data_IF_799828719120
#
_entry.id   IF_799828719120
#
_cell.length_a   1.000
_cell.length_b   1.000
_cell.length_c   1.000
_cell.angle_alpha   90.00
_cell.angle_beta   90.00
_cell.angle_gamma   90.00
#
_symmetry.space_group_name_H-M   'P 1'
#
loop_
_entity.id
_entity.type
_entity.pdbx_description
1 polymer ?
#
# COMPACT_ATOMS: atom_id res chain seq x y z
N UNK A 1 -5.24 8.69 12.65
CA UNK A 1 -4.64 9.30 10.84
C UNK A 1 -4.77 7.61 10.91
N UNK A 2 -4.42 6.10 11.39
CA UNK A 2 -4.86 5.12 11.04
C UNK A 2 -6.17 4.86 10.96
N UNK A 3 -6.37 3.58 9.98
CA UNK A 3 -7.36 2.86 10.01
C UNK A 3 -7.57 1.71 10.06
N UNK A 4 -6.37 1.04 10.65
CA UNK A 4 -6.22 -0.13 11.46
C UNK A 4 -6.80 0.32 12.70
N UNK A 5 -7.63 -0.26 13.71
CA UNK A 5 -8.04 -0.19 14.63
C UNK A 5 -7.60 -1.04 15.54
N UNK A 6 -6.97 -2.43 15.30
CA UNK A 6 -6.20 -3.00 16.05
C UNK A 6 -5.74 -4.29 15.38
N UNK A 7 -4.46 -4.86 15.78
CA UNK A 7 -4.45 -6.47 15.76
C UNK A 7 -4.22 -7.12 16.51
N UNK A 8 -4.67 -8.25 15.94
CA UNK A 8 -5.17 -9.40 17.64
C UNK A 8 -3.78 -10.78 16.89
N UNK A 9 -3.02 -11.08 17.57
CA UNK A 9 -1.99 -12.25 17.45
C UNK A 9 -2.10 -13.24 18.53
N UNK A 10 -2.36 -14.29 17.96
CA UNK A 10 -1.85 -15.58 19.03
C UNK A 10 -0.56 -15.76 18.56
N UNK A 11 0.09 -16.56 19.64
CA UNK A 11 1.16 -17.09 19.59
C UNK A 11 0.98 -18.35 20.35
N UNK A 12 1.94 -19.53 19.66
CA UNK A 12 2.30 -20.69 20.46
C UNK A 12 2.74 -20.40 21.72
N UNK A 13 2.42 -21.20 22.66
CA UNK A 13 2.41 -21.06 24.17
C UNK A 13 3.76 -21.23 24.28
N UNK A 14 4.71 -22.04 23.74
CA UNK A 14 6.00 -22.90 23.73
C UNK A 14 7.21 -22.20 23.38
N UNK A 15 6.55 -22.10 21.66
CA UNK A 15 7.77 -21.02 21.15
C UNK A 15 7.91 -20.04 20.70
N UNK A 16 6.73 -18.90 21.13
CA UNK A 16 6.05 -17.45 21.17
C UNK A 16 5.57 -17.29 19.87
N UNK A 17 6.31 -18.05 18.48
CA UNK A 17 5.91 -18.14 16.87
C UNK A 17 4.08 -17.35 16.49
N UNK A 18 3.95 -16.39 16.27
CA UNK A 18 2.66 -15.94 15.77
C UNK A 18 2.24 -17.30 14.88
N UNK A 19 0.81 -17.54 15.44
CA UNK A 19 0.24 -19.03 14.70
C UNK A 19 -0.91 -18.31 13.78
N UNK A 20 -1.70 -16.89 14.26
CA UNK A 20 -2.43 -16.49 13.61
C UNK A 20 -2.47 -15.05 13.91
N UNK A 21 -2.39 -14.33 12.73
CA UNK A 21 -2.44 -12.57 13.11
C UNK A 21 -4.10 -12.62 12.23
N UNK A 22 -4.63 -11.34 12.77
CA UNK A 22 -5.73 -10.49 12.10
C UNK A 22 -5.73 -8.70 12.45
N UNK A 23 -5.91 -8.04 11.39
CA UNK A 23 -5.97 -7.19 11.16
C UNK A 23 -7.32 -6.50 11.15
N UNK A 24 -7.68 -5.64 12.22
CA UNK A 24 -8.98 -5.36 12.00
C UNK A 24 -9.38 -4.04 11.34
N UNK A 25 -10.12 -2.82 10.58
CA UNK A 25 -10.50 -1.74 10.81
C UNK A 25 -10.44 -0.94 11.68
N UNK A 26 -11.09 0.56 11.48
CA UNK A 26 -11.29 1.27 12.69
C UNK A 26 -13.02 1.03 12.65
N UNK A 27 -13.82 1.16 11.60
CA UNK A 27 -14.88 0.35 11.58
C UNK A 27 -15.42 -1.10 10.89
N UNK A 28 -16.07 -1.87 11.84
CA UNK A 28 -16.50 -2.82 11.69
C UNK A 28 -16.04 -4.22 12.70
N UNK A 29 -16.28 -5.11 13.42
CA UNK A 29 -16.12 -5.87 14.01
C UNK A 29 -15.45 -7.77 13.65
N UNK A 30 -15.44 -7.70 12.03
CA UNK A 30 -14.88 -8.47 11.42
C UNK A 30 -13.23 -7.96 10.72
N UNK A 31 -12.54 -9.11 10.94
CA UNK A 31 -11.24 -9.02 10.72
C UNK A 31 -11.48 -8.78 9.14
N UNK A 32 -10.64 -7.50 8.47
CA UNK A 32 -10.26 -7.55 7.30
C UNK A 32 -9.32 -8.36 6.15
N UNK A 33 -8.47 -8.66 7.30
CA UNK A 33 -7.45 -9.69 6.96
C UNK A 33 -6.74 -10.67 8.03
N UNK A 34 -6.83 -12.15 8.03
CA UNK A 34 -6.68 -12.90 8.45
C UNK A 34 -5.51 -13.94 7.69
N UNK A 35 -4.53 -14.19 8.42
CA UNK A 35 -3.24 -14.98 8.09
C UNK A 35 -3.26 -16.05 9.39
N UNK A 36 -3.28 -17.67 9.32
CA UNK A 36 -2.69 -18.52 9.83
C UNK A 36 -1.55 -19.84 9.22
N UNK A 37 -1.12 -20.08 10.59
CA UNK A 37 -0.48 -21.48 9.37
C UNK A 37 -1.56 -22.21 10.09
N UNK A 38 -1.79 -23.40 8.72
CA UNK A 38 -2.65 -24.41 8.61
C UNK A 38 -1.74 -26.07 9.47
N UNK A 39 -0.56 -25.71 9.15
CA UNK A 39 0.42 -26.96 10.01
C UNK A 39 1.67 -25.83 10.34
N UNK A 40 2.16 -26.72 11.32
CA UNK A 40 3.29 -25.58 11.98
C UNK A 40 3.71 -26.55 12.37
N UNK A 41 5.47 -26.33 12.02
CA UNK A 41 6.51 -26.98 12.74
C UNK A 41 7.55 -26.35 13.39
N UNK A 42 8.48 -26.24 14.46
CA UNK A 42 9.92 -25.48 14.46
C UNK A 42 11.08 -26.24 14.37
N UNK A 43 11.00 -27.68 13.64
CA UNK A 43 11.97 -28.51 13.34
C UNK A 43 12.81 -27.72 11.92
N UNK A 44 13.89 -27.58 11.71
CA UNK A 44 14.31 -27.61 10.38
C UNK A 44 14.18 -27.88 9.41
N UNK A 45 13.59 -27.16 8.03
CA UNK A 45 13.31 -28.12 7.38
C UNK A 45 14.50 -28.45 6.65
N UNK A 46 13.75 -30.04 5.70
CA UNK A 46 15.10 -30.72 4.83
C UNK A 46 15.61 -29.93 3.81
N UNK A 47 16.66 -29.77 3.38
CA UNK A 47 16.76 -28.75 2.43
C UNK A 47 16.52 -28.96 1.09
N UNK A 48 15.91 -30.25 0.50
CA UNK A 48 15.03 -30.38 -0.54
C UNK A 48 13.88 -29.83 -0.30
N UNK A 49 12.85 -29.32 0.82
CA UNK A 49 12.16 -29.00 0.64
C UNK A 49 11.99 -27.26 1.14
N UNK A 50 13.45 -26.97 0.85
CA UNK A 50 13.34 -25.28 0.04
C UNK A 50 13.67 -25.37 -1.14
N UNK A 51 13.76 -26.38 -2.17
CA UNK A 51 13.77 -26.11 -3.26
C UNK A 51 12.85 -26.21 -3.90
N UNK A 52 12.68 -24.95 -4.99
CA UNK A 52 11.32 -24.86 -5.73
C UNK A 52 11.79 -25.56 -6.58
N UNK A 53 10.69 -26.50 -7.41
CA UNK A 53 10.38 -27.10 -8.59
C UNK A 53 9.38 -26.76 -9.06
N UNK A 54 9.29 -26.07 -10.31
CA UNK A 54 8.20 -25.84 -11.02
C UNK A 54 7.31 -26.69 -11.76
N UNK A 55 6.00 -26.58 -11.35
CA UNK A 55 5.17 -27.51 -12.22
C UNK A 55 5.97 -28.27 -13.45
N UNK A 56 4.88 -29.06 -14.75
CA UNK A 56 5.17 -29.41 -15.52
C UNK A 56 4.78 -28.19 -16.17
N UNK A 57 5.05 -27.57 -17.56
CA UNK A 57 4.32 -26.41 -18.14
C UNK A 57 4.20 -25.53 -18.00
N UNK A 58 4.29 -25.36 -16.44
CA UNK A 58 5.06 -23.87 -15.08
C UNK A 58 5.68 -22.92 -16.39
N UNK A 59 5.54 -21.64 -16.66
CA UNK A 59 6.06 -20.80 -17.10
C UNK A 59 6.54 -20.14 -15.55
N UNK A 60 7.62 -19.79 -15.53
CA UNK A 60 8.69 -18.87 -14.72
C UNK A 60 8.57 -17.65 -14.63
N UNK A 61 8.00 -16.38 -14.39
CA UNK A 61 8.55 -15.60 -14.62
C UNK A 61 9.15 -14.34 -13.38
N UNK A 62 10.26 -14.28 -13.06
CA UNK A 62 11.00 -13.76 -12.24
C UNK A 62 10.27 -12.04 -12.12
N UNK A 63 9.75 -11.92 -11.57
CA UNK A 63 9.63 -10.09 -11.80
C UNK A 63 9.90 -9.58 -10.20
N UNK A 64 11.64 -8.99 -10.19
CA UNK A 64 11.98 -8.21 -9.44
C UNK A 64 11.51 -7.16 -8.43
N UNK A 65 11.27 -6.66 -7.60
CA UNK A 65 10.26 -5.58 -7.01
C UNK A 65 11.24 -4.30 -7.49
N UNK A 66 12.66 -4.62 -8.00
CA UNK A 66 13.08 -3.32 -8.82
C UNK A 66 12.49 -3.30 -10.18
N UNK A 67 11.89 -3.95 -10.93
CA UNK A 67 11.17 -4.09 -11.92
C UNK A 67 9.40 -3.27 -12.00
N UNK A 68 8.62 -3.67 -11.31
CA UNK A 68 7.50 -3.09 -11.07
C UNK A 68 7.88 -1.21 -10.39
N UNK A 69 8.94 -1.52 -9.83
CA UNK A 69 9.39 0.02 -9.52
C UNK A 69 10.14 0.96 -10.10
N UNK A 70 10.84 0.42 -11.53
CA UNK A 70 11.35 0.89 -12.55
C UNK A 70 10.40 1.04 -13.28
N UNK A 71 9.13 0.41 -13.94
CA UNK A 71 8.04 0.95 -14.62
C UNK A 71 7.23 2.27 -14.03
N UNK A 72 7.07 1.73 -12.68
CA UNK A 72 6.53 2.73 -11.96
C UNK A 72 7.39 4.08 -12.17
N UNK A 73 8.27 4.18 -12.34
CA UNK A 73 9.71 5.60 -12.38
C UNK A 73 10.23 5.73 -13.82
N UNK A 74 9.56 5.27 -14.75
CA UNK A 74 9.78 5.64 -16.19
C UNK A 74 8.64 6.31 -16.43
N UNK A 75 7.03 6.24 -15.56
CA UNK A 75 6.44 7.16 -16.20
C UNK A 75 6.67 9.17 -15.45
N UNK A 76 7.94 9.13 -15.21
CA UNK A 76 8.24 10.31 -14.53
C UNK A 76 7.44 11.67 -14.13
N UNK A 77 7.61 11.99 -13.00
CA UNK A 77 6.72 12.64 -12.05
C UNK A 77 7.78 13.48 -11.45
N UNK A 78 7.11 14.53 -10.76
CA UNK A 78 7.37 15.51 -9.71
C UNK A 78 7.92 14.62 -8.32
N UNK A 79 9.07 14.40 -7.73
CA UNK A 79 9.59 13.89 -6.14
C UNK A 79 8.54 14.37 -5.34
N UNK A 80 8.27 13.01 -5.00
CA UNK A 80 7.27 13.56 -3.62
C UNK A 80 7.91 13.83 -2.88
N UNK A 81 6.99 15.18 -1.45
CA UNK A 81 7.57 16.04 -0.47
C UNK A 81 8.51 14.94 0.70
N UNK A 82 9.55 15.94 0.76
CA UNK A 82 10.20 14.86 2.25
C UNK A 82 9.35 15.10 3.55
N UNK A 83 8.44 15.69 4.09
CA UNK A 83 7.33 15.55 4.88
C UNK A 83 6.26 15.24 4.19
N UNK A 84 5.44 14.72 4.82
CA UNK A 84 3.72 14.66 4.53
C UNK A 84 2.86 13.55 5.61
N UNK A 85 1.86 14.40 5.85
CA UNK A 85 1.49 14.36 6.96
C UNK A 85 2.12 14.57 8.62
N UNK A 86 2.96 14.92 8.73
CA UNK A 86 4.23 15.02 9.58
C UNK A 86 4.81 13.80 9.70
N UNK A 87 4.99 12.70 8.54
CA UNK A 87 5.93 12.00 8.65
C UNK A 87 7.33 12.33 7.81
N UNK A 88 8.43 12.29 8.19
CA UNK A 88 9.33 12.44 7.10
C UNK A 88 9.31 10.85 6.47
N UNK A 89 9.67 11.25 4.83
CA UNK A 89 10.07 10.25 3.85
C UNK A 89 10.82 9.19 4.03
N UNK A 90 10.72 8.04 4.39
CA UNK A 90 11.94 7.03 4.32
C UNK A 90 12.52 6.73 3.38
N UNK A 91 13.91 6.89 3.29
CA UNK A 91 14.46 6.87 2.24
C UNK A 91 14.67 5.38 1.14
N UNK A 92 13.69 5.09 0.57
CA UNK A 92 13.83 3.79 -0.26
C UNK A 92 15.36 4.46 -1.43
N UNK A 93 15.79 2.68 -1.33
CA UNK A 93 17.50 2.75 -1.58
C UNK A 93 17.39 3.80 -2.86
N UNK A 94 18.63 4.44 -3.47
CA UNK A 94 18.87 5.64 -4.09
C UNK A 94 18.11 5.44 -5.63
N UNK A 95 17.33 4.81 -6.09
CA UNK A 95 16.77 4.74 -7.34
C UNK A 95 15.20 4.65 -7.64
N UNK A 96 14.20 5.38 -6.79
CA UNK A 96 13.02 5.65 -6.92
C UNK A 96 13.24 6.77 -6.37
N UNK A 97 13.59 7.57 -6.58
CA UNK A 97 12.87 9.10 -6.37
C UNK A 97 11.17 9.45 -6.56
N UNK A 98 10.63 8.74 -7.18
CA UNK A 98 9.28 9.42 -7.80
C UNK A 98 8.42 8.34 -6.71
N UNK A 99 8.53 7.83 -5.90
CA UNK A 99 7.69 7.03 -4.79
C UNK A 99 8.16 7.86 -3.15
N UNK A 100 7.13 8.58 -2.73
CA UNK A 100 7.17 8.40 -1.35
C UNK A 100 6.29 7.58 -0.47
N UNK A 101 7.64 6.58 0.87
CA UNK A 101 7.03 5.88 1.76
C UNK A 101 6.94 6.76 2.94
N UNK A 102 6.09 6.83 3.86
CA UNK A 102 5.92 7.81 5.21
C UNK A 102 4.93 6.75 5.93
N UNK A 103 5.28 6.80 7.17
CA UNK A 103 4.34 6.18 8.26
C UNK A 103 5.67 5.81 9.14
N UNK A 104 5.00 5.13 10.47
CA UNK A 104 5.67 4.24 11.36
C UNK A 104 4.28 3.32 11.77
N UNK A 105 4.99 1.88 12.32
CA UNK A 105 4.09 0.74 12.43
C UNK A 105 3.20 0.54 11.18
N UNK A 106 1.78 0.40 11.69
CA UNK A 106 0.81 0.04 11.29
C UNK A 106 0.13 1.34 10.30
N UNK A 107 1.08 2.03 10.69
CA UNK A 107 -0.09 3.74 9.75
C UNK A 107 1.31 3.92 8.53
N UNK A 108 1.05 3.22 7.39
CA UNK A 108 2.09 3.67 6.34
C UNK A 108 1.02 4.10 5.48
N UNK A 109 1.98 4.89 4.20
CA UNK A 109 1.05 5.61 3.42
C UNK A 109 2.22 5.74 2.39
N UNK A 110 1.78 5.16 0.86
CA UNK A 110 2.89 5.44 -0.50
C UNK A 110 2.09 6.63 -1.55
N UNK A 111 3.20 6.94 -2.04
CA UNK A 111 2.36 8.44 -2.81
C UNK A 111 3.74 8.07 -3.95
N UNK A 112 3.08 8.02 -4.78
CA UNK A 112 3.40 8.17 -6.69
C UNK A 112 2.78 9.33 -7.50
N UNK A 113 3.70 10.47 -8.26
CA UNK A 113 2.59 10.84 -9.27
C UNK A 113 2.59 9.76 -10.30
N UNK A 114 1.39 10.27 -10.99
CA UNK A 114 0.98 9.07 -11.90
C UNK A 114 0.92 10.29 -13.72
N UNK A 115 1.01 9.04 -14.76
CA UNK A 115 0.62 9.68 -15.70
C UNK A 115 -0.66 10.33 -16.36
N UNK A 116 -1.05 11.67 -16.99
CA UNK A 116 -3.05 11.31 -17.08
C UNK A 116 -3.50 10.33 -17.82
N UNK A 117 -2.59 9.83 -18.76
CA UNK A 117 -3.32 8.19 -19.05
C UNK A 117 -3.37 7.08 -18.35
N UNK A 118 -2.97 7.44 -16.96
CA UNK A 118 -2.67 6.25 -16.03
C UNK A 118 -3.95 6.52 -15.18
N UNK A 119 -3.92 7.95 -14.99
CA UNK A 119 -4.62 8.33 -14.19
C UNK A 119 -6.23 8.27 -14.38
N UNK A 120 -6.79 8.31 -15.81
CA UNK A 120 -7.93 8.69 -16.64
C UNK A 120 -7.81 7.05 -16.35
N UNK A 121 -7.28 6.02 -16.79
CA UNK A 121 -7.61 4.59 -16.56
C UNK A 121 -8.32 3.98 -15.49
N UNK A 122 -7.40 4.07 -13.96
CA UNK A 122 -7.62 3.99 -13.10
C UNK A 122 -8.43 5.02 -12.03
N UNK A 123 -9.04 6.49 -12.58
CA UNK A 123 -10.05 6.76 -12.28
C UNK A 123 -11.46 5.93 -12.71
N UNK A 124 -11.36 6.02 -14.21
CA UNK A 124 -12.22 5.01 -14.56
C UNK A 124 -12.84 3.61 -14.17
N UNK A 125 -11.76 2.75 -13.38
CA UNK A 125 -11.72 1.69 -12.24
C UNK A 125 -12.27 1.94 -11.30
N UNK A 126 -11.14 2.72 -10.72
CA UNK A 126 -12.14 3.12 -8.94
C UNK A 126 -13.56 3.51 -8.92
N UNK A 127 -14.05 4.38 -9.99
CA UNK A 127 -15.62 4.12 -10.20
C UNK A 127 -16.57 3.12 -9.89
N UNK A 128 -15.96 2.34 -10.54
CA UNK A 128 -16.69 1.06 -10.14
C UNK A 128 -16.39 0.29 -9.34
N UNK A 129 -15.76 0.60 -8.00
CA UNK A 129 -15.30 -0.17 -7.07
C UNK A 129 -16.11 0.38 -5.83
N UNK A 130 -16.65 -1.29 -5.23
CA UNK A 130 -17.51 -0.65 -3.96
C UNK A 130 -17.18 0.01 -2.97
N UNK A 131 -17.83 1.24 -2.38
CA UNK A 131 -17.21 2.23 -1.61
C UNK A 131 -16.37 3.37 -2.07
N UNK A 132 -16.56 3.35 -3.49
CA UNK A 132 -16.01 4.82 -4.07
C UNK A 132 -16.77 5.97 -3.75
N UNK A 133 -16.14 6.81 -3.33
CA UNK A 133 -16.21 8.40 -2.91
C UNK A 133 -15.44 9.44 -3.63
N UNK A 134 -16.22 10.06 -4.15
CA UNK A 134 -15.84 11.44 -4.89
C UNK A 134 -16.21 12.76 -4.05
N UNK A 135 -14.40 12.93 -3.28
CA UNK A 135 -13.93 14.15 -2.55
C UNK A 135 -13.41 15.37 -3.14
N UNK A 136 -13.24 16.53 -2.45
CA UNK A 136 -12.69 17.30 -3.42
C UNK A 136 -11.27 17.26 -3.98
N UNK A 137 -10.37 16.16 -3.31
CA UNK A 137 -9.34 16.67 -3.39
C UNK A 137 -8.92 15.33 -4.13
N UNK A 138 -10.15 14.58 -4.88
CA UNK A 138 -9.92 13.61 -5.51
C UNK A 138 -11.34 12.10 -5.14
N UNK A 139 -11.22 11.15 -6.15
CA UNK A 139 -11.91 9.87 -5.85
C UNK A 139 -11.31 9.34 -4.75
N UNK A 140 -11.55 8.58 -3.99
CA UNK A 140 -11.27 7.59 -2.43
C UNK A 140 -12.00 6.34 -2.68
N UNK A 141 -11.33 5.64 -2.57
CA UNK A 141 -11.59 3.81 -2.04
C UNK A 141 -11.06 3.37 -0.96
N UNK A 142 -11.81 2.75 0.07
CA UNK A 142 -11.46 2.36 1.12
C UNK A 142 -11.93 0.77 1.31
N UNK A 143 -10.98 -0.09 1.27
CA UNK A 143 -10.93 -1.87 1.65
C UNK A 143 -10.58 -1.92 2.84
N UNK A 144 -11.62 -2.02 3.71
CA UNK A 144 -11.22 -2.51 5.30
C UNK A 144 -10.25 -1.27 5.57
N UNK A 145 -8.80 -1.32 6.05
CA UNK A 145 -7.79 -0.74 6.45
C UNK A 145 -7.29 -0.15 5.22
N UNK A 146 -7.38 -0.57 4.37
CA UNK A 146 -6.37 0.33 3.32
C UNK A 146 -7.29 0.82 2.01
N UNK A 147 -6.99 2.27 2.35
CA UNK A 147 -7.45 3.85 1.81
C UNK A 147 -6.68 3.44 0.34
N UNK A 148 -7.19 4.31 -0.55
CA UNK A 148 -6.87 4.88 -1.91
C UNK A 148 -7.37 6.07 -2.29
N UNK A 149 -6.50 7.00 -2.69
CA UNK A 149 -7.15 8.41 -2.83
C UNK A 149 -5.96 8.52 -4.59
N UNK A 150 -7.30 8.41 -6.00
CA UNK A 150 -6.83 9.68 -6.47
C UNK A 150 -6.93 10.52 -7.01
N UNK A 151 -5.54 11.71 -6.85
CA UNK A 151 -6.15 13.06 -6.09
C UNK A 151 -6.84 14.04 -7.77
N UNK A 152 -7.86 14.85 -7.94
CA UNK A 152 -7.77 15.47 -8.85
C UNK A 152 -6.52 16.53 -9.94
N UNK A 153 -6.23 16.68 -10.32
CA UNK A 153 -4.99 17.31 -11.31
C UNK A 153 -5.03 18.72 -10.83
N UNK A 154 -3.87 18.81 -10.08
CA UNK A 154 -3.82 20.57 -9.72
C UNK A 154 -2.21 20.43 -9.93
N UNK A 155 -1.95 21.64 -10.60
CA UNK A 155 -0.26 22.36 -11.82
C UNK A 155 0.13 20.66 -12.36
N UNK A 156 -0.76 20.63 -13.18
CA UNK A 156 -0.74 19.22 -14.31
C UNK A 156 -0.15 17.78 -12.97
N UNK A 157 -0.72 17.84 -12.11
CA UNK A 157 0.04 16.61 -11.57
C UNK A 157 -1.16 16.07 -11.48
N UNK A 158 -1.19 14.54 -11.35
CA UNK A 158 -2.23 13.57 -10.34
C UNK A 158 -1.11 12.67 -9.60
N UNK A 159 -1.54 12.98 -8.30
CA UNK A 159 -1.15 11.78 -7.44
C UNK A 159 -1.58 10.87 -6.89
N UNK A 160 -1.34 9.62 -7.03
CA UNK A 160 -1.60 8.31 -6.58
C UNK A 160 -1.19 8.14 -5.23
N UNK A 161 -2.04 8.15 -4.18
CA UNK A 161 -2.17 7.95 -2.39
C UNK A 161 -2.89 6.65 -1.81
N UNK A 162 -1.89 5.64 -1.07
CA UNK A 162 -2.38 4.91 -0.84
C UNK A 162 -1.87 4.35 0.89
N UNK A 163 -2.53 3.46 1.34
CA UNK A 163 -2.33 3.46 2.74
C UNK A 163 -3.13 3.20 3.59
N UNK A 164 -2.38 2.56 5.04
CA UNK A 164 -3.26 2.32 6.09
C UNK A 164 -3.60 3.58 6.92
N UNK A 165 -4.42 4.30 6.35
CA UNK A 165 -4.73 5.91 6.53
C UNK A 165 -6.50 6.01 6.26
N UNK A 166 -6.90 6.67 7.64
CA UNK A 166 -8.57 7.34 7.01
C UNK A 166 -8.73 7.78 6.24
N UNK A 167 -9.94 7.67 5.33
CA UNK A 167 -10.60 9.01 4.59
C UNK A 167 -10.01 10.77 4.69
N UNK A 168 -10.01 10.63 5.59
CA UNK A 168 -10.12 12.07 5.72
C UNK A 168 -7.98 12.10 5.96
N UNK A 169 -7.70 11.34 6.48
CA UNK A 169 -6.42 11.34 6.48
C UNK A 169 -5.33 11.46 5.12
N UNK A 170 -6.36 10.57 4.33
CA UNK A 170 -6.16 10.93 2.50
C UNK A 170 -5.95 11.93 1.77
N UNK A 171 -7.44 12.64 2.48
CA UNK A 171 -7.86 13.85 1.98
C UNK A 171 -6.72 15.17 2.13
N UNK A 172 -6.17 14.76 3.78
CA UNK A 172 -5.08 16.24 4.06
C UNK A 172 -3.80 15.50 3.25
N UNK A 173 -3.67 14.41 3.04
CA UNK A 173 -2.30 14.28 2.52
C UNK A 173 -2.51 14.93 0.22
N UNK A 174 -3.27 14.42 0.00
CA UNK A 174 -3.60 15.05 -1.22
C UNK A 174 -3.84 16.52 -1.04
N UNK A 175 -4.50 17.26 0.24
CA UNK A 175 -4.64 19.19 0.21
C UNK A 175 -2.40 19.31 0.16
N UNK A 176 -1.99 18.57 1.13
CA UNK A 176 -0.22 19.03 1.30
C UNK A 176 -0.05 18.58 0.14
N UNK A 177 -0.10 17.60 -0.61
CA UNK A 177 0.66 17.33 -1.70
C UNK A 177 0.36 18.16 -3.06
N UNK A 178 -1.10 18.89 -3.29
CA UNK A 178 -1.45 19.77 -4.21
C UNK A 178 -0.99 21.49 -3.54
N UNK A 179 -0.84 21.55 -2.46
CA UNK A 179 0.12 22.94 -2.53
C UNK A 179 1.92 22.78 -2.38
N UNK A 180 2.53 21.68 -3.32
CA UNK A 180 3.87 21.47 -3.40
C UNK A 180 4.06 21.95 -4.83
N UNK A 181 2.60 21.40 -5.47
CA UNK A 181 2.46 21.48 -6.85
C UNK A 181 2.00 22.42 -7.48
N UNK A 182 1.83 23.86 -6.90
CA UNK A 182 1.36 25.09 -7.16
C UNK A 182 2.65 25.99 -7.19
#
# INVERSE_FOLDING_TARGET
LSSVGRVDVWADAASGIPVLVEVFGRAGDLPAMSSTFLDFSDAAPATADLAFVAPPGARIRSVARSDVVRDIARFGGPRPPDTLLGFTRSRPGARVQTIGEYGEGVTQLVVSAVSAQLAGSLRASLRLASGARELPEGLVVSVGPLGLLLTTSRGGTTWLVAGTVTADGLARAATELGAVAA
#
